data_IF_864890493551
#
_entry.id   IF_864890493551
#
_cell.length_a   1.000
_cell.length_b   1.000
_cell.length_c   1.000
_cell.angle_alpha   90.00
_cell.angle_beta   90.00
_cell.angle_gamma   90.00
#
_symmetry.space_group_name_H-M   'P 1'
#
loop_
_entity.id
_entity.type
_entity.pdbx_description
1 polymer ?
#
# COMPACT_ATOMS: atom_id res chain seq x y z
N UNK A 1 -0.25 -15.02 -9.96
CA UNK A 1 -1.20 -14.15 -9.21
C UNK A 1 -2.39 -14.86 -8.78
N UNK A 2 -3.04 -15.50 -9.47
CA UNK A 2 -3.78 -16.03 -9.61
C UNK A 2 -4.47 -16.73 -7.74
N UNK A 3 -3.31 -17.42 -7.69
CA UNK A 3 -3.18 -18.81 -5.91
C UNK A 3 -3.64 -17.75 -5.21
N UNK A 4 -3.21 -16.68 -4.87
CA UNK A 4 -2.98 -15.71 -3.60
C UNK A 4 -4.43 -15.20 -3.58
N UNK A 5 -4.66 -14.44 -5.11
CA UNK A 5 -5.88 -13.72 -5.28
C UNK A 5 -7.52 -14.51 -4.75
N UNK A 6 -7.37 -15.81 -4.95
CA UNK A 6 -8.26 -16.78 -4.86
C UNK A 6 -8.56 -17.02 -3.22
N UNK A 7 -7.24 -17.31 -2.91
CA UNK A 7 -7.44 -17.58 -1.67
C UNK A 7 -8.03 -16.41 -1.06
N UNK A 8 -7.57 -15.10 -0.95
CA UNK A 8 -8.11 -13.96 0.09
C UNK A 8 -9.87 -14.13 -0.07
N UNK A 9 -10.41 -14.26 -1.71
CA UNK A 9 -11.72 -13.98 -2.13
C UNK A 9 -12.69 -14.99 -1.06
N UNK A 10 -11.98 -15.76 -0.81
CA UNK A 10 -12.43 -17.27 0.02
C UNK A 10 -12.44 -17.12 1.01
N UNK A 11 -11.94 -16.15 2.23
CA UNK A 11 -11.90 -16.25 3.28
C UNK A 11 -12.67 -14.87 3.79
N UNK A 12 -12.85 -13.83 2.93
CA UNK A 12 -13.17 -12.88 3.33
C UNK A 12 -12.25 -12.07 4.33
N UNK A 13 -10.98 -12.21 4.20
CA UNK A 13 -9.79 -12.01 4.65
C UNK A 13 -9.32 -10.25 4.20
N UNK A 14 -9.00 -9.78 4.89
CA UNK A 14 -8.16 -7.95 4.69
C UNK A 14 -6.96 -8.37 3.84
N UNK A 15 -6.70 -7.60 2.47
CA UNK A 15 -5.79 -7.78 1.88
C UNK A 15 -4.37 -7.91 2.66
N UNK A 16 -3.11 -8.61 2.52
CA UNK A 16 -2.06 -7.71 3.36
C UNK A 16 -1.12 -6.59 2.88
N UNK A 17 -1.46 -6.83 0.91
CA UNK A 17 -1.24 -5.84 0.61
C UNK A 17 -2.48 -4.85 0.00
N UNK A 18 -3.00 -3.49 0.04
CA UNK A 18 -4.26 -3.32 -0.01
C UNK A 18 -4.03 -1.73 -1.15
N UNK A 19 -5.51 -1.37 -1.29
CA UNK A 19 -5.39 -0.18 -1.90
C UNK A 19 -4.55 1.36 -1.65
N UNK A 20 -4.37 1.06 -0.64
CA UNK A 20 -4.05 2.42 0.49
C UNK A 20 -2.31 2.08 0.01
N UNK A 21 -1.36 0.99 0.16
CA UNK A 21 -0.09 0.72 -0.06
C UNK A 21 -0.18 0.67 -1.86
N UNK A 22 -0.82 0.62 -2.28
CA UNK A 22 -0.70 0.26 -3.84
C UNK A 22 -0.33 2.44 -4.73
N UNK A 23 -1.36 2.80 -3.82
CA UNK A 23 -1.73 4.64 -3.38
C UNK A 23 -0.33 5.05 -3.40
N UNK A 24 0.39 4.73 -2.19
CA UNK A 24 1.59 5.15 -1.59
C UNK A 24 2.55 4.85 -2.70
N UNK A 25 2.95 3.66 -3.28
CA UNK A 25 3.56 3.43 -4.23
C UNK A 25 3.94 4.02 -5.29
N UNK A 26 2.51 4.00 -5.97
CA UNK A 26 2.15 5.17 -7.08
C UNK A 26 2.37 6.35 -7.19
N UNK A 27 1.99 6.99 -5.84
CA UNK A 27 2.56 8.20 -5.14
C UNK A 27 3.99 8.82 -5.77
N UNK A 28 5.17 7.72 -5.97
CA UNK A 28 5.95 8.15 -5.48
C UNK A 28 6.38 8.54 -6.91
N UNK A 29 5.70 8.02 -8.33
CA UNK A 29 6.25 8.54 -9.62
C UNK A 29 5.96 10.34 -9.98
N UNK A 30 5.08 10.50 -9.90
CA UNK A 30 4.67 11.99 -10.15
C UNK A 30 5.49 12.96 -9.03
N UNK A 31 5.37 12.75 -8.11
CA UNK A 31 6.08 13.00 -6.95
C UNK A 31 7.54 13.57 -7.11
N UNK A 32 8.53 12.26 -7.78
CA UNK A 32 9.80 12.21 -7.98
C UNK A 32 9.98 13.01 -9.40
N UNK A 33 9.34 12.86 -9.90
CA UNK A 33 8.61 13.94 -11.51
C UNK A 33 8.64 15.04 -10.96
N UNK A 34 7.84 15.83 -9.84
CA UNK A 34 8.15 16.85 -9.34
C UNK A 34 8.99 17.61 -8.64
N UNK A 35 9.83 16.82 -8.14
CA UNK A 35 10.69 17.01 -6.93
C UNK A 35 11.81 17.33 -8.17
N UNK A 36 12.19 16.62 -9.05
CA UNK A 36 13.07 17.14 -10.24
C UNK A 36 13.20 18.41 -10.81
N UNK A 37 11.34 18.76 -11.31
CA UNK A 37 11.43 19.89 -11.58
C UNK A 37 11.60 21.34 -11.11
N UNK A 38 10.95 20.77 -9.65
CA UNK A 38 11.30 22.02 -8.76
C UNK A 38 12.11 22.04 -7.48
N UNK A 39 13.07 20.75 -7.87
CA UNK A 39 14.87 21.11 -7.05
C UNK A 39 14.44 20.76 -5.72
N UNK A 40 13.41 19.94 -5.25
CA UNK A 40 12.82 19.97 -3.71
C UNK A 40 12.40 19.06 -3.14
N UNK A 41 11.88 18.44 -1.99
CA UNK A 41 11.17 17.42 -1.19
C UNK A 41 9.87 17.84 -1.40
N UNK A 42 9.10 16.88 -1.98
CA UNK A 42 7.70 16.57 -2.39
C UNK A 42 6.90 15.56 -1.01
N UNK A 43 5.69 16.38 -0.44
CA UNK A 43 5.07 15.69 0.49
C UNK A 43 4.40 14.64 0.12
N UNK A 44 4.54 13.16 0.48
CA UNK A 44 3.63 12.03 -0.04
C UNK A 44 2.27 12.28 0.64
N UNK A 45 0.98 11.89 -0.07
CA UNK A 45 -0.25 12.28 0.92
C UNK A 45 0.02 11.18 1.48
N UNK A 46 -1.29 11.40 3.23
CA UNK A 46 -1.43 10.02 3.58
C UNK A 46 -2.84 9.75 3.10
N UNK A 47 -3.05 8.78 2.25
CA UNK A 47 -4.55 7.84 1.66
C UNK A 47 -5.02 7.54 2.78
N UNK A 48 -4.62 7.19 3.67
CA UNK A 48 -5.35 6.32 5.00
C UNK A 48 -6.16 7.21 5.90
N UNK A 49 -5.60 8.47 5.56
CA UNK A 49 -6.39 9.83 6.71
C UNK A 49 -5.84 9.64 7.81
N UNK A 50 -5.11 8.90 8.18
CA UNK A 50 -4.16 8.41 9.75
C UNK A 50 -4.59 7.21 10.05
N UNK A 51 -5.57 6.32 9.41
CA UNK A 51 -5.76 4.99 9.71
C UNK A 51 -4.34 4.12 9.54
N UNK A 52 -3.07 4.54 9.45
CA UNK A 52 -2.32 4.03 8.80
C UNK A 52 -1.97 3.56 10.68
N UNK A 53 -2.06 4.86 11.42
CA UNK A 53 -1.52 4.69 13.08
C UNK A 53 -1.30 3.34 13.93
N UNK A 54 -2.88 3.31 13.72
CA UNK A 54 -3.85 1.78 14.19
C UNK A 54 -3.48 0.61 13.59
N UNK A 55 -3.01 0.29 12.55
CA UNK A 55 -3.08 -0.43 11.49
C UNK A 55 -2.12 -1.72 11.31
N UNK A 56 -2.49 -2.73 12.03
CA UNK A 56 -1.76 -3.51 11.93
C UNK A 56 -0.81 -4.58 11.51
N UNK A 57 0.25 -5.33 10.99
CA UNK A 57 0.74 -5.64 9.84
C UNK A 57 0.11 -7.03 10.24
N UNK A 58 -0.31 -7.32 8.66
CA UNK A 58 -0.61 -9.02 8.22
C UNK A 58 -0.03 -9.72 7.44
N UNK A 59 0.61 -9.02 6.60
CA UNK A 59 1.67 -9.83 5.91
C UNK A 59 2.79 -11.00 5.94
N UNK A 60 2.45 -12.15 5.93
CA UNK A 60 3.16 -12.79 6.00
C UNK A 60 3.95 -13.71 7.43
N UNK A 61 2.31 -13.21 8.11
CA UNK A 61 2.66 -13.64 9.70
C UNK A 61 2.18 -14.96 10.01
N UNK A 62 1.50 -15.77 9.29
CA UNK A 62 0.88 -17.76 9.70
C UNK A 62 1.85 -18.04 8.29
N UNK A 63 2.11 -19.38 8.43
CA UNK A 63 2.66 -20.76 7.23
C UNK A 63 1.52 -20.82 6.29
N UNK A 64 0.60 -20.37 6.43
CA UNK A 64 -0.64 -21.36 6.08
C UNK A 64 -0.30 -20.48 4.27
N UNK A 65 0.31 -20.05 4.21
CA UNK A 65 0.27 -18.90 2.78
C UNK A 65 1.93 -18.94 2.21
#
# INVERSE_FOLDING_TARGET
>A
MDIVYSALTKREAPFAQDVYDLATWYAITPLSEQSVAEGGVQYIPDFTRGAWINRKANFALDREW
#
